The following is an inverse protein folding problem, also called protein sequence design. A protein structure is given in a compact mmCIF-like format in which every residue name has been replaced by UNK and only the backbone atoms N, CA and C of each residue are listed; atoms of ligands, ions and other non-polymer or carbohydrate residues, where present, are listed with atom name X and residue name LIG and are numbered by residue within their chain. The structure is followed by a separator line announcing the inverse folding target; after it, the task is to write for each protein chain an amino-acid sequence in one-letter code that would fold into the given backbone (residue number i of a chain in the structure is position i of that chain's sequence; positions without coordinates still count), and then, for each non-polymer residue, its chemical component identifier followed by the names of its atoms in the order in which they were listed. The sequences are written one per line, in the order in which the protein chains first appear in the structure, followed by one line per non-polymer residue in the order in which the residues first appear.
data_IF_043999958830
#
_entry.id   IF_043999958830
#
_cell.length_a   1.000
_cell.length_b   1.000
_cell.length_c   1.000
_cell.angle_alpha   90.00
_cell.angle_beta   90.00
_cell.angle_gamma   90.00
#
_symmetry.space_group_name_H-M   'P 1'
#
loop_
_entity.id
_entity.type
_entity.pdbx_description
1 polymer ?
#
# COMPACT_ATOMS: atom_id res chain seq x y z
N UNK A 1 29.66 -17.90 -15.89
CA UNK A 1 29.35 -19.14 -16.09
C UNK A 1 27.95 -18.81 -15.02
N UNK A 2 28.17 -18.66 -14.19
CA UNK A 2 26.81 -18.07 -13.35
C UNK A 2 25.76 -17.02 -13.94
N UNK A 3 25.81 -16.13 -14.87
CA UNK A 3 24.72 -15.37 -15.34
C UNK A 3 24.36 -15.83 -16.17
N UNK A 4 24.56 -16.74 -16.89
CA UNK A 4 23.99 -17.48 -18.23
C UNK A 4 22.55 -18.68 -17.50
N UNK A 5 23.27 -18.87 -16.57
CA UNK A 5 22.14 -20.07 -16.14
C UNK A 5 21.25 -18.94 -15.38
N UNK A 6 21.10 -18.00 -14.70
CA UNK A 6 20.34 -17.32 -13.85
C UNK A 6 19.21 -16.54 -15.32
N UNK A 7 19.60 -16.19 -16.61
CA UNK A 7 18.93 -15.14 -17.44
C UNK A 7 18.51 -16.66 -18.04
N UNK A 8 19.00 -18.08 -18.34
CA UNK A 8 18.11 -18.69 -18.91
C UNK A 8 17.31 -19.50 -18.04
N UNK A 9 17.11 -19.64 -16.69
CA UNK A 9 16.44 -20.08 -16.02
C UNK A 9 15.07 -19.10 -15.81
N UNK A 10 15.00 -17.41 -16.10
CA UNK A 10 14.65 -16.35 -16.15
C UNK A 10 13.62 -16.51 -17.35
N UNK A 11 14.40 -16.79 -17.91
CA UNK A 11 13.83 -17.10 -19.89
C UNK A 11 13.01 -18.41 -20.19
N UNK A 12 13.13 -19.57 -19.26
CA UNK A 12 12.44 -20.78 -19.39
C UNK A 12 11.11 -20.57 -18.11
N UNK A 13 11.50 -19.65 -17.54
CA UNK A 13 10.28 -18.97 -16.87
C UNK A 13 9.15 -18.23 -17.23
N UNK A 14 9.63 -16.97 -18.19
CA UNK A 14 8.93 -16.43 -18.93
C UNK A 14 8.10 -17.53 -19.95
N UNK A 15 9.06 -18.46 -20.72
CA UNK A 15 8.79 -18.73 -21.89
C UNK A 15 7.48 -19.95 -21.16
N UNK A 16 7.30 -21.06 -20.32
CA UNK A 16 6.70 -21.59 -19.50
C UNK A 16 5.15 -21.05 -18.60
N UNK A 17 5.38 -19.74 -18.84
CA UNK A 17 4.03 -18.68 -18.11
C UNK A 17 3.43 -18.13 -19.19
N UNK A 18 4.26 -17.98 -20.73
CA UNK A 18 3.94 -17.79 -22.20
C UNK A 18 3.08 -18.62 -22.96
N UNK A 19 3.73 -19.85 -22.59
CA UNK A 19 2.38 -21.06 -23.29
C UNK A 19 1.36 -21.50 -22.21
N UNK A 20 0.86 -21.19 -21.28
CA UNK A 20 -0.42 -21.34 -20.46
C UNK A 20 -0.69 -22.96 -20.88
N UNK A 21 0.26 -24.03 -20.09
CA UNK A 21 0.61 -25.42 -20.58
C UNK A 21 -0.16 -25.60 -19.28
N UNK A 22 -1.78 -25.84 -19.64
CA UNK A 22 -2.98 -26.38 -18.82
C UNK A 22 -2.85 -27.79 -19.25
N UNK A 23 -1.77 -28.74 -18.46
CA UNK A 23 -1.60 -30.40 -18.55
C UNK A 23 -2.97 -30.81 -18.79
N UNK A 24 -4.25 -30.24 -18.13
CA UNK A 24 -5.72 -30.61 -17.99
C UNK A 24 -6.21 -30.99 -20.04
N UNK A 25 -5.13 -29.72 -20.33
CA UNK A 25 -5.83 -29.76 -22.22
C UNK A 25 -5.51 -31.18 -22.40
N UNK A 26 -4.25 -32.14 -22.33
CA UNK A 26 -3.98 -33.52 -22.39
C UNK A 26 -4.51 -34.44 -22.35
N UNK A 27 -5.58 -34.40 -21.19
CA UNK A 27 -6.21 -35.62 -20.98
C UNK A 27 -7.48 -35.52 -20.94
N UNK A 28 -8.25 -34.31 -21.77
CA UNK A 28 -9.83 -34.27 -21.71
C UNK A 28 -9.77 -34.31 -23.10
N UNK A 29 -10.48 -35.70 -24.26
CA UNK A 29 -10.71 -35.43 -25.36
C UNK A 29 -12.16 -35.82 -25.02
N UNK A 30 -13.19 -35.24 -26.04
CA UNK A 30 -14.37 -35.62 -26.01
C UNK A 30 -15.16 -35.17 -24.43
N UNK A 31 -16.16 -34.49 -24.87
CA UNK A 31 -17.59 -34.92 -25.57
C UNK A 31 -18.11 -33.12 -25.91
N UNK A 32 -18.81 -32.42 -27.05
CA UNK A 32 -19.79 -31.63 -26.87
C UNK A 32 -21.37 -32.06 -25.92
N UNK A 33 -21.27 -31.19 -24.85
CA UNK A 33 -22.87 -31.33 -24.31
C UNK A 33 -23.40 -29.96 -24.09
N UNK A 34 -24.49 -29.24 -25.00
CA UNK A 34 -25.58 -28.05 -24.81
C UNK A 34 -25.93 -28.16 -23.30
N UNK A 35 -25.63 -27.14 -22.20
CA UNK A 35 -26.31 -26.97 -21.04
C UNK A 35 -26.86 -25.81 -20.78
N UNK A 36 -28.16 -25.72 -20.16
CA UNK A 36 -28.60 -24.37 -19.96
C UNK A 36 -28.53 -23.43 -18.92
N UNK A 37 -28.32 -22.20 -19.11
CA UNK A 37 -28.02 -20.80 -18.35
C UNK A 37 -28.71 -21.45 -17.05
N UNK A 38 -27.82 -21.80 -16.27
CA UNK A 38 -28.00 -21.69 -14.55
C UNK A 38 -27.79 -20.05 -14.27
N UNK A 39 -28.77 -19.45 -13.63
CA UNK A 39 -28.62 -18.56 -12.94
C UNK A 39 -27.60 -18.69 -11.62
N UNK A 40 -26.49 -18.64 -11.89
CA UNK A 40 -26.03 -19.05 -10.38
C UNK A 40 -25.70 -18.09 -9.47
N UNK A 41 -26.73 -17.62 -8.24
CA UNK A 41 -26.81 -16.87 -7.71
C UNK A 41 -24.82 -16.97 -6.40
N UNK A 42 -24.05 -16.16 -7.57
CA UNK A 42 -22.70 -16.43 -6.87
C UNK A 42 -23.06 -15.56 -5.42
N UNK A 43 -22.47 -17.03 -4.23
CA UNK A 43 -22.66 -16.69 -2.93
C UNK A 43 -21.12 -15.57 -2.58
N UNK A 44 -21.49 -14.56 -1.69
CA UNK A 44 -20.41 -13.66 -1.88
C UNK A 44 -19.13 -14.18 -1.69
N UNK A 45 -17.66 -13.73 -2.38
CA UNK A 45 -17.02 -14.36 -1.75
C UNK A 45 -16.47 -13.86 -0.80
N UNK A 46 -16.66 -14.74 0.05
CA UNK A 46 -15.60 -14.40 1.56
C UNK A 46 -14.05 -14.28 1.32
N UNK A 47 -13.16 -13.19 1.67
CA UNK A 47 -12.27 -13.01 1.57
C UNK A 47 -12.17 -13.05 3.04
N UNK A 48 -10.77 -13.70 3.56
CA UNK A 48 -10.23 -13.25 4.84
C UNK A 48 -8.78 -12.95 5.31
N UNK A 49 -8.42 -12.79 6.19
CA UNK A 49 -7.30 -12.13 7.02
C UNK A 49 -7.25 -10.98 6.49
N UNK A 50 -5.81 -10.23 7.02
CA UNK A 50 -5.29 -8.53 6.99
C UNK A 50 -3.83 -8.47 7.02
N UNK A 51 -3.58 -7.14 7.01
CA UNK A 51 -2.10 -7.10 7.16
C UNK A 51 -1.85 -5.43 7.99
N UNK A 52 -0.49 -5.38 8.59
CA UNK A 52 -0.56 -4.26 9.03
C UNK A 52 0.92 -3.62 8.47
N UNK A 53 0.77 -2.63 7.87
CA UNK A 53 1.47 -1.94 6.84
C UNK A 53 2.71 -0.62 6.94
N UNK A 54 3.46 -0.65 7.46
CA UNK A 54 4.03 0.67 7.60
C UNK A 54 4.01 1.35 6.05
N UNK A 55 4.09 2.12 5.72
CA UNK A 55 4.82 3.40 4.76
C UNK A 55 5.59 4.12 5.57
N UNK A 56 6.72 4.25 5.08
CA UNK A 56 7.70 5.55 5.22
C UNK A 56 8.08 6.17 3.80
N UNK A 57 8.01 8.10 4.33
CA UNK A 57 8.76 8.74 3.30
C UNK A 57 9.70 9.40 4.17
N UNK A 58 11.24 9.13 3.09
CA UNK A 58 12.14 9.88 3.43
C UNK A 58 12.34 11.25 2.51
N UNK A 59 13.12 12.33 3.50
CA UNK A 59 13.23 13.17 2.36
C UNK A 59 14.82 13.01 2.07
N UNK A 60 15.44 14.61 1.29
CA UNK A 60 16.56 14.63 0.99
C UNK A 60 17.06 14.73 1.88
N UNK A 61 17.56 15.34 3.35
CA UNK A 61 18.41 14.69 4.31
C UNK A 61 18.31 13.85 5.01
N UNK A 62 17.82 12.36 4.49
CA UNK A 62 17.50 11.26 4.63
C UNK A 62 17.05 10.93 6.41
N UNK A 63 16.25 12.37 6.41
CA UNK A 63 15.00 11.67 7.78
C UNK A 63 13.86 11.91 7.18
N UNK A 64 13.30 10.94 8.18
CA UNK A 64 11.57 10.80 7.76
C UNK A 64 10.82 12.29 7.58
N UNK A 65 10.14 12.38 6.94
CA UNK A 65 8.88 13.10 6.38
C UNK A 65 7.53 13.02 6.94
N UNK A 66 7.09 11.93 6.93
CA UNK A 66 6.10 11.06 7.46
C UNK A 66 5.95 9.52 7.45
N UNK A 67 5.31 9.28 8.62
CA UNK A 67 5.12 7.49 8.28
C UNK A 67 3.12 7.24 8.61
N UNK A 68 3.24 6.52 7.76
CA UNK A 68 1.96 5.93 7.59
C UNK A 68 1.68 4.29 8.25
N UNK A 69 0.94 4.05 9.08
CA UNK A 69 0.57 2.37 9.24
C UNK A 69 -0.83 2.28 8.46
N UNK A 70 -1.07 1.55 7.52
CA UNK A 70 -2.35 0.96 6.48
C UNK A 70 -2.50 -0.53 7.85
N UNK A 71 -3.59 -0.05 8.19
CA UNK A 71 -4.53 -1.59 8.84
C UNK A 71 -5.05 -1.96 7.61
N UNK A 72 -5.67 -3.36 7.32
CA UNK A 72 -6.40 -3.90 6.50
C UNK A 72 -7.15 -4.96 7.20
N UNK A 73 -8.26 -5.17 7.07
CA UNK A 73 -9.19 -6.06 7.50
C UNK A 73 -10.07 -6.55 6.00
N UNK A 74 -9.60 -8.07 5.52
CA UNK A 74 -10.54 -8.40 4.30
C UNK A 74 -11.60 -8.92 4.94
N UNK A 75 -11.68 -9.15 5.93
CA UNK A 75 -13.45 -9.94 6.48
C UNK A 75 -14.12 -8.93 6.58
N UNK A 76 -13.96 -7.75 7.06
CA UNK A 76 -14.31 -6.74 7.52
C UNK A 76 -14.73 -5.30 6.22
N UNK A 77 -13.96 -6.06 5.36
CA UNK A 77 -13.80 -5.17 3.84
C UNK A 77 -13.15 -3.68 3.84
N UNK A 78 -12.20 -3.36 5.22
CA UNK A 78 -11.66 -2.16 5.88
C UNK A 78 -10.58 -1.78 4.97
N UNK A 79 -9.72 -0.68 5.23
CA UNK A 79 -8.45 -0.65 4.99
C UNK A 79 -8.72 0.74 5.65
N UNK A 80 -7.64 1.11 6.78
CA UNK A 80 -7.52 2.29 7.53
C UNK A 80 -6.26 3.06 7.47
N UNK A 81 -6.24 4.62 7.64
CA UNK A 81 -4.62 4.81 7.18
C UNK A 81 -4.65 5.79 8.69
N UNK A 82 -3.45 5.64 9.50
CA UNK A 82 -3.25 6.62 10.91
C UNK A 82 -1.82 6.74 10.39
N UNK A 83 -1.98 8.09 10.41
CA UNK A 83 -0.76 8.80 10.22
C UNK A 83 0.06 8.76 11.47
N UNK A 84 1.83 8.24 11.81
CA UNK A 84 2.49 8.45 13.08
C UNK A 84 3.06 9.11 13.54
N UNK A 85 2.83 10.10 14.75
CA UNK A 85 3.61 11.27 15.12
C UNK A 85 5.09 11.30 14.57
N UNK A 86 5.93 11.97 13.74
CA UNK A 86 7.21 11.51 13.98
C UNK A 86 7.47 12.12 15.74
N UNK A 87 6.85 12.75 16.15
CA UNK A 87 7.54 13.16 18.00
C UNK A 87 7.08 12.07 18.79
N UNK A 88 6.38 10.86 17.93
CA UNK A 88 5.64 9.92 19.09
C UNK A 88 7.56 9.12 19.57
N UNK A 89 7.28 9.32 21.35
CA UNK A 89 8.48 8.72 22.24
C UNK A 89 8.06 7.47 22.36
N UNK A 90 8.92 6.63 22.26
CA UNK A 90 8.90 5.12 22.68
C UNK A 90 10.03 4.95 22.94
N UNK A 91 10.48 3.30 24.13
CA UNK A 91 11.33 2.61 24.54
C UNK A 91 11.92 1.47 23.40
N UNK A 92 12.65 1.67 22.81
CA UNK A 92 12.85 0.46 22.25
C UNK A 92 14.09 -0.05 22.78
N UNK A 93 14.14 -1.52 23.86
CA UNK A 93 14.88 -1.86 24.52
C UNK A 93 15.38 -0.94 25.75
N UNK A 94 16.79 0.07 25.51
CA UNK A 94 16.97 0.65 26.82
C UNK A 94 17.07 2.08 26.21
N UNK A 95 16.62 2.15 24.88
CA UNK A 95 16.72 3.49 24.01
C UNK A 95 15.37 4.38 23.89
N UNK A 96 15.37 5.36 24.51
CA UNK A 96 14.05 6.09 24.32
C UNK A 96 14.60 7.14 23.22
N UNK A 97 13.39 7.30 22.61
CA UNK A 97 13.54 8.25 20.71
C UNK A 97 12.40 8.10 20.36
N UNK A 98 12.29 9.13 19.85
CA UNK A 98 11.26 10.00 18.52
C UNK A 98 11.50 8.54 17.01
N UNK A 99 10.80 8.71 16.44
CA UNK A 99 10.44 7.68 15.06
C UNK A 99 12.01 8.14 14.16
N UNK A 100 12.19 9.75 14.33
CA UNK A 100 13.79 9.98 13.65
C UNK A 100 14.88 9.42 14.30
N UNK A 101 14.92 9.58 15.81
CA UNK A 101 15.87 8.81 16.81
C UNK A 101 16.10 7.43 16.33
N UNK A 102 14.76 6.69 16.36
CA UNK A 102 15.08 4.90 16.12
C UNK A 102 15.18 4.73 14.57
N UNK A 103 14.90 5.65 13.23
CA UNK A 103 15.16 5.26 12.31
C UNK A 103 16.99 5.81 12.03
N UNK A 104 17.40 6.37 12.86
CA UNK A 104 18.97 6.77 12.43
C UNK A 104 19.45 5.60 12.86
N UNK A 105 18.82 5.25 14.28
CA UNK A 105 19.77 4.21 15.12
C UNK A 105 19.53 2.80 14.27
N UNK A 106 18.46 2.12 13.95
CA UNK A 106 18.10 0.92 13.59
C UNK A 106 17.73 0.69 12.13
N UNK A 107 17.08 1.95 10.97
CA UNK A 107 17.01 1.68 10.32
C UNK A 107 15.08 1.63 10.44
N UNK A 108 14.90 0.83 9.51
CA UNK A 108 13.29 0.69 8.80
C UNK A 108 12.95 -0.39 10.06
N UNK A 109 13.58 -0.99 11.04
CA UNK A 109 13.19 -2.32 11.95
C UNK A 109 12.95 -1.29 13.69
N UNK A 110 14.04 -0.16 13.62
CA UNK A 110 13.32 0.53 14.44
C UNK A 110 11.94 1.31 14.52
N UNK A 111 11.32 1.63 12.95
CA UNK A 111 10.46 2.41 12.92
C UNK A 111 9.02 1.62 13.23
N UNK A 112 9.39 0.29 12.62
CA UNK A 112 8.74 -0.50 12.85
C UNK A 112 8.38 -1.27 14.08
N UNK A 113 9.40 -1.37 14.78
CA UNK A 113 8.93 -1.70 16.35
C UNK A 113 8.09 -0.63 17.16
N UNK A 114 8.82 0.91 16.53
CA UNK A 114 8.36 2.32 17.32
C UNK A 114 6.82 2.34 17.43
N UNK A 115 6.35 1.91 16.19
CA UNK A 115 5.00 1.38 15.80
C UNK A 115 4.60 0.83 16.23
N UNK A 116 4.59 -0.58 16.78
CA UNK A 116 4.50 -1.62 17.21
C UNK A 116 3.97 -1.76 18.67
N UNK A 117 4.97 -0.96 19.30
CA UNK A 117 5.33 -0.25 20.81
C UNK A 117 3.84 0.74 20.75
N UNK A 118 3.47 1.49 19.94
CA UNK A 118 2.81 2.74 20.38
C UNK A 118 1.14 1.97 20.16
N UNK A 119 1.07 1.14 19.57
CA UNK A 119 -0.10 0.71 18.99
C UNK A 119 -0.54 -0.56 19.42
N UNK A 120 0.54 -1.76 19.84
CA UNK A 120 0.01 -3.09 20.05
C UNK A 120 -0.15 -3.93 19.00
N UNK A 121 -0.43 -3.54 17.41
CA UNK A 121 -0.15 -4.04 16.48
C UNK A 121 1.00 -4.86 15.81
N UNK A 122 1.32 -5.75 15.29
CA UNK A 122 2.45 -6.53 15.04
C UNK A 122 2.07 -5.54 13.26
N UNK A 123 3.44 -5.19 12.87
CA UNK A 123 3.77 -4.61 11.83
C UNK A 123 4.62 -5.87 10.99
N UNK A 124 3.08 -6.72 9.47
CA UNK A 124 3.47 -7.64 8.70
C UNK A 124 4.55 -7.28 8.08
N UNK A 125 4.41 -5.83 7.30
CA UNK A 125 5.16 -5.33 5.76
C UNK A 125 5.22 -3.99 6.40
N UNK A 126 6.16 -3.51 5.12
CA UNK A 126 6.92 -2.34 5.38
C UNK A 126 7.34 -1.94 4.02
N UNK A 127 7.12 -0.35 3.54
CA UNK A 127 7.69 0.17 2.07
C UNK A 127 7.87 1.71 2.34
N UNK A 128 9.37 1.80 2.40
CA UNK A 128 10.01 2.72 2.55
C UNK A 128 10.51 3.42 0.99
N UNK A 129 10.22 4.94 0.78
CA UNK A 129 10.98 5.17 -0.55
C UNK A 129 10.82 6.78 -0.07
N UNK A 130 11.85 7.63 -0.81
CA UNK A 130 12.13 8.73 -0.63
C UNK A 130 10.75 9.78 -1.11
N UNK A 131 11.05 10.95 -1.05
CA UNK A 131 9.92 11.61 -1.94
C UNK A 131 10.25 11.96 -3.03
N UNK A 132 10.89 11.85 -4.05
CA UNK A 132 11.54 11.39 -5.14
C UNK A 132 10.42 10.08 -5.93
N UNK A 133 10.72 8.58 -5.05
CA UNK A 133 10.34 8.11 -5.36
C UNK A 133 9.02 8.15 -5.60
N UNK A 134 8.54 8.47 -4.37
CA UNK A 134 6.98 8.42 -4.06
C UNK A 134 6.35 9.63 -4.99
N UNK A 135 6.64 10.75 -5.54
CA UNK A 135 5.76 11.59 -6.78
C UNK A 135 6.50 11.01 -8.12
N UNK A 136 7.52 9.72 -8.17
CA UNK A 136 7.01 9.47 -9.74
C UNK A 136 6.59 7.78 -9.73
N UNK A 137 5.68 7.68 -8.65
CA UNK A 137 4.96 6.82 -8.12
C UNK A 137 3.61 7.25 -8.30
N UNK A 138 3.14 7.84 -7.73
CA UNK A 138 1.98 8.83 -7.85
C UNK A 138 1.48 9.81 -9.46
N UNK A 139 2.74 9.86 -9.88
CA UNK A 139 2.87 10.69 -11.10
C UNK A 139 2.04 9.55 -12.64
N UNK A 140 1.76 8.01 -12.05
CA UNK A 140 1.41 7.19 -12.46
C UNK A 140 -0.48 7.19 -12.47
N UNK A 141 -0.02 7.63 -11.22
CA UNK A 141 -1.95 7.64 -10.94
C UNK A 141 -2.54 8.92 -11.61
N UNK A 142 -4.18 9.22 -11.31
CA UNK A 142 -4.60 10.44 -11.44
C UNK A 142 -4.15 11.50 -10.07
N UNK A 143 -4.62 13.17 -10.41
CA UNK A 143 -4.34 13.77 -8.98
C UNK A 143 -5.19 12.79 -8.11
N UNK A 144 -4.71 13.62 -6.77
CA UNK A 144 -5.45 12.99 -5.22
C UNK A 144 -5.84 13.93 -5.19
N UNK A 145 -7.80 13.79 -5.34
CA UNK A 145 -8.67 14.85 -4.71
C UNK A 145 -8.94 15.09 -3.00
N UNK A 146 -8.17 16.35 -2.52
CA UNK A 146 -8.27 15.89 -0.95
C UNK A 146 -9.05 17.24 -0.43
N UNK A 147 -9.62 17.16 0.21
CA UNK A 147 -10.55 18.13 1.14
C UNK A 147 -9.88 19.22 2.06
N UNK A 148 -9.72 19.96 1.51
CA UNK A 148 -8.47 20.97 2.25
C UNK A 148 -9.35 21.96 3.78
N UNK A 149 -8.89 21.77 4.92
CA UNK A 149 -9.76 22.55 5.86
C UNK A 149 -9.52 23.69 5.63
N UNK A 150 -8.68 24.58 4.93
CA UNK A 150 -8.55 26.00 5.22
C UNK A 150 -7.67 26.49 3.69
N UNK A 151 -7.58 27.74 3.59
CA UNK A 151 -6.68 28.11 2.64
C UNK A 151 -5.24 27.68 3.19
N UNK A 152 -4.68 27.04 2.55
CA UNK A 152 -2.95 27.42 2.34
C UNK A 152 -2.48 28.47 1.45
N UNK A 153 -1.05 28.85 2.59
CA UNK A 153 0.18 29.49 1.64
C UNK A 153 0.91 29.68 2.24
N UNK A 154 2.00 28.70 2.13
CA UNK A 154 3.27 28.14 3.12
C UNK A 154 3.97 27.92 2.00
N UNK A 155 5.37 28.03 2.16
CA UNK A 155 6.71 27.79 1.40
C UNK A 155 6.24 27.16 -0.49
N UNK A 156 5.50 27.86 -0.78
CA UNK A 156 4.99 27.69 -2.55
C UNK A 156 4.26 26.60 -2.41
N UNK A 157 3.54 26.06 -1.80
CA UNK A 157 2.05 25.28 -1.41
C UNK A 157 0.87 26.74 -1.37
N UNK A 158 0.30 26.24 -1.93
CA UNK A 158 -1.03 27.17 -2.36
C UNK A 158 -2.05 26.21 -2.53
N UNK A 159 -2.70 26.04 -1.54
CA UNK A 159 -4.49 25.84 -2.11
C UNK A 159 -5.15 26.58 -1.20
N UNK A 160 -6.61 26.59 -2.03
CA UNK A 160 -7.37 26.72 -1.82
C UNK A 160 -8.77 26.31 -0.35
N UNK A 161 -9.22 26.17 0.04
CA UNK A 161 -10.35 25.61 1.22
C UNK A 161 -11.30 24.66 0.55
N UNK A 162 -11.79 23.37 0.45
CA UNK A 162 -12.52 22.59 0.05
C UNK A 162 -12.21 21.37 -0.95
N UNK A 163 -12.36 20.65 -2.05
CA UNK A 163 -12.00 19.99 -2.83
C UNK A 163 -10.92 20.40 -3.51
N UNK A 164 -9.87 19.92 -3.51
CA UNK A 164 -8.73 20.23 -4.83
C UNK A 164 -7.98 19.00 -5.07
N UNK A 165 -7.71 19.01 -6.60
CA UNK A 165 -6.83 18.24 -7.01
C UNK A 165 -5.40 18.42 -6.85
N UNK A 166 -4.86 17.57 -5.77
CA UNK A 166 -3.56 17.40 -5.75
C UNK A 166 -2.82 16.62 -6.57
N UNK A 167 -2.23 17.45 -7.51
CA UNK A 167 -0.88 16.30 -8.99
C UNK A 167 0.62 15.73 -7.79
N UNK A 168 1.24 14.64 -8.10
CA UNK A 168 2.51 13.83 -7.54
C UNK A 168 3.09 15.15 -6.42
N UNK A 169 3.42 16.22 -7.09
CA UNK A 169 4.45 17.02 -6.11
C UNK A 169 3.30 18.02 -4.85
N UNK A 170 2.32 18.55 -5.30
CA UNK A 170 1.08 19.10 -4.19
C UNK A 170 0.98 18.27 -3.57
N UNK A 171 0.99 16.70 -3.74
CA UNK A 171 0.40 15.64 -2.33
C UNK A 171 1.57 15.90 -1.62
N UNK A 172 2.68 15.06 -1.83
CA UNK A 172 3.95 15.64 -1.03
C UNK A 172 4.05 16.61 -0.43
N UNK A 173 3.88 18.29 -0.74
CA UNK A 173 4.00 19.29 -0.28
C UNK A 173 2.80 19.46 1.04
N UNK A 174 1.80 19.14 0.51
CA UNK A 174 0.45 18.87 1.50
C UNK A 174 0.89 17.81 2.42
N UNK A 175 1.40 16.83 2.23
CA UNK A 175 1.66 15.27 3.50
C UNK A 175 2.95 16.30 4.34
N UNK A 176 3.83 17.01 3.97
CA UNK A 176 4.60 17.99 4.41
C UNK A 176 4.09 18.91 5.68
N UNK A 177 3.25 19.25 5.07
CA UNK A 177 2.84 20.58 5.70
C UNK A 177 1.63 20.59 6.28
N UNK A 178 0.83 19.47 6.74
CA UNK A 178 -0.17 18.87 7.30
C UNK A 178 -0.13 18.10 8.56
N UNK A 179 -1.12 18.97 9.38
CA UNK A 179 -1.24 17.46 10.52
C UNK A 179 -1.14 16.36 10.35
N UNK A 180 -1.15 15.20 11.81
CA UNK A 180 -1.53 13.93 11.22
C UNK A 180 -2.51 13.24 10.81
N UNK A 181 -3.77 13.91 11.54
CA UNK A 181 -5.25 13.34 10.88
C UNK A 181 -5.30 13.68 9.55
N UNK A 182 -4.87 15.29 9.08
CA UNK A 182 -4.61 15.28 8.22
C UNK A 182 -4.03 14.55 6.58
N UNK A 183 -2.69 13.71 7.30
CA UNK A 183 -2.05 13.04 6.61
C UNK A 183 -2.59 11.66 6.12
N UNK A 184 -3.40 11.20 7.41
CA UNK A 184 -4.14 9.98 7.21
C UNK A 184 -5.02 10.24 6.09
N UNK A 185 -5.86 11.54 6.47
CA UNK A 185 -7.09 11.54 5.69
C UNK A 185 -6.49 11.72 4.35
N UNK A 186 -5.67 12.44 3.87
CA UNK A 186 -5.15 12.39 2.22
C UNK A 186 -4.16 11.29 1.94
N UNK A 187 -3.93 10.43 2.79
CA UNK A 187 -3.12 9.15 2.34
C UNK A 187 -4.14 8.41 2.05
N UNK A 188 -5.61 7.82 2.97
CA UNK A 188 -6.80 7.58 2.49
C UNK A 188 -7.32 7.72 0.83
N UNK A 189 -7.03 9.21 0.71
CA UNK A 189 -7.54 9.60 -0.39
C UNK A 189 -7.19 9.01 -1.35
N UNK A 190 -5.61 8.80 -1.35
CA UNK A 190 -4.36 8.36 -2.03
C UNK A 190 -4.59 6.59 -2.98
N UNK A 191 -5.43 6.08 -0.83
CA UNK A 191 -5.61 4.54 -1.23
C UNK A 191 -6.72 4.15 -2.06
N UNK A 192 -7.67 5.37 -1.89
CA UNK A 192 -9.16 5.30 -2.65
C UNK A 192 -8.44 5.18 -3.93
N UNK A 193 -7.48 6.05 -4.51
CA UNK A 193 -7.11 6.07 -5.94
C UNK A 193 -6.50 4.98 -6.68
N UNK A 194 -5.51 4.42 -5.60
CA UNK A 194 -5.11 3.26 -6.18
C UNK A 194 -5.67 2.06 -6.24
N UNK A 195 -6.54 2.28 -5.18
CA UNK A 195 -7.76 0.90 -5.36
C UNK A 195 -8.97 1.21 -5.46
N UNK A 196 -9.17 1.86 -6.94
CA UNK A 196 -10.22 1.86 -7.86
C UNK A 196 -10.54 1.01 -8.70
N UNK A 197 -11.45 0.93 -9.62
CA UNK A 197 -11.95 0.36 -10.69
C UNK A 197 -10.98 0.70 -11.49
N UNK A 198 -10.60 2.41 -11.60
CA UNK A 198 -9.78 2.36 -12.81
C UNK A 198 -8.26 1.39 -12.70
N UNK A 199 -7.38 1.47 -11.67
CA UNK A 199 -6.33 0.95 -10.98
C UNK A 199 -5.93 -0.12 -11.13
N UNK A 200 -7.27 -1.01 -10.63
CA UNK A 200 -7.42 -2.64 -10.03
C UNK A 200 -6.66 -3.55 -11.31
N UNK A 201 -6.83 -3.01 -12.49
CA UNK A 201 -6.61 -3.59 -13.50
C UNK A 201 -5.05 -3.49 -13.67
N UNK A 202 -4.89 -2.61 -13.83
CA UNK A 202 -2.91 -2.13 -13.36
C UNK A 202 -2.16 -2.36 -12.44
N UNK A 203 -3.01 -3.07 -11.29
CA UNK A 203 -1.87 -3.20 -9.84
C UNK A 203 -0.82 -3.92 -10.44
N UNK A 204 -0.92 -5.11 -10.92
CA UNK A 204 0.47 -5.89 -11.43
C UNK A 204 1.70 -5.00 -11.90
N UNK A 205 1.09 -3.66 -12.44
CA UNK A 205 2.32 -2.89 -13.14
C UNK A 205 2.60 -2.03 -12.19
N UNK A 206 1.76 -1.76 -11.29
CA UNK A 206 2.04 -0.65 -10.12
C UNK A 206 2.51 -1.49 -8.92
N UNK A 207 2.24 -2.39 -8.82
CA UNK A 207 2.98 -3.53 -7.86
C UNK A 207 4.62 -3.35 -8.31
N UNK A 208 4.90 -4.30 -9.43
CA UNK A 208 6.26 -3.89 -9.82
C UNK A 208 6.81 -2.91 -10.06
N UNK A 209 6.27 -1.80 -10.25
CA UNK A 209 6.90 -0.42 -10.58
C UNK A 209 7.68 -0.10 -8.87
N UNK A 210 6.50 -0.14 -7.59
CA UNK A 210 6.57 0.00 -6.59
C UNK A 210 7.96 -0.87 -5.73
N UNK A 211 7.48 -2.31 -5.83
CA UNK A 211 8.72 -3.34 -5.72
C UNK A 211 10.45 -2.81 -6.04
N UNK A 212 10.40 -2.59 -7.14
CA UNK A 212 11.32 -1.74 -7.72
C UNK A 212 12.11 -0.62 -7.51
N UNK A 213 10.97 -0.03 -6.80
CA UNK A 213 11.49 1.70 -6.89
C UNK A 213 11.13 2.13 -5.60
N UNK A 214 10.99 1.06 -4.64
CA UNK A 214 11.11 1.01 -3.01
C UNK A 214 12.21 -0.02 -2.46
N UNK A 215 12.35 0.52 -1.18
CA UNK A 215 13.05 -0.52 -0.19
C UNK A 215 11.45 -0.94 0.57
N UNK A 216 11.33 -2.70 0.41
CA UNK A 216 10.31 -3.13 0.87
C UNK A 216 10.49 -4.48 1.40
N UNK A 217 10.19 -5.02 2.23
CA UNK A 217 9.70 -6.56 2.50
C UNK A 217 8.65 -7.17 1.57
N UNK A 218 7.89 -6.98 1.33
CA UNK A 218 7.09 -6.85 0.38
C UNK A 218 7.03 -8.10 -0.66
N UNK A 219 6.67 -9.71 -1.20
CA UNK A 219 7.16 -10.14 -2.02
C UNK A 219 6.10 -10.19 -3.25
N UNK A 220 6.85 -10.95 -4.18
CA UNK A 220 5.90 -11.29 -4.97
C UNK A 220 5.11 -12.67 -4.70
N UNK A 221 4.88 -12.95 -4.08
CA UNK A 221 4.06 -13.67 -3.37
C UNK A 221 3.18 -13.33 -2.43
N UNK A 222 3.69 -12.65 -1.82
CA UNK A 222 2.53 -11.90 -0.85
C UNK A 222 1.33 -11.33 -1.76
N UNK A 223 2.03 -10.48 -2.74
CA UNK A 223 1.49 -9.60 -3.86
C UNK A 223 0.23 -10.77 -4.44
N UNK A 224 1.25 -11.81 -4.87
CA UNK A 224 0.13 -12.65 -5.90
C UNK A 224 -1.07 -13.36 -4.35
N UNK A 225 -0.84 -13.40 -3.59
CA UNK A 225 -1.32 -13.92 -2.67
C UNK A 225 -2.81 -13.10 -2.59
N UNK A 226 -2.72 -11.53 -2.13
CA UNK A 226 -4.05 -11.01 -1.99
C UNK A 226 -4.04 -10.27 -3.21
N UNK A 227 -3.86 -10.39 -4.36
CA UNK A 227 -3.99 -9.53 -5.54
C UNK A 227 -5.48 -9.60 -5.74
N UNK A 228 -6.12 -11.07 -5.67
CA UNK A 228 -7.21 -11.39 -5.64
C UNK A 228 -8.57 -11.11 -4.93
N UNK A 229 -7.76 -10.91 -3.93
CA UNK A 229 -8.67 -10.24 -2.35
C UNK A 229 -8.46 -9.11 -2.44
N UNK A 230 -7.74 -8.22 -3.20
CA UNK A 230 -7.62 -6.68 -3.19
C UNK A 230 -8.92 -6.59 -4.75
N UNK A 231 -8.90 -7.37 -5.84
CA UNK A 231 -10.19 -6.93 -7.02
C UNK A 231 -11.43 -7.26 -6.68
N UNK A 232 -11.25 -8.47 -5.43
CA UNK A 232 -12.90 -8.78 -4.19
C UNK A 232 -13.35 -7.28 -3.85
N UNK A 233 -12.36 -6.88 -3.02
CA UNK A 233 -12.40 -5.35 -2.08
C UNK A 233 -12.92 -4.17 -2.74
N UNK A 234 -12.28 -4.21 -3.82
CA UNK A 234 -12.75 -2.73 -4.86
C UNK A 234 -13.80 -3.52 -5.31
N UNK A 235 -14.19 -4.62 -5.89
CA UNK A 235 -15.39 -4.89 -6.76
C UNK A 235 -16.83 -4.62 -5.73
N UNK A 236 -16.27 -5.16 -4.48
CA UNK A 236 -17.76 -5.23 -3.02
C UNK A 236 -17.01 -3.44 -2.45
N UNK A 237 -16.71 -2.34 -3.18
CA UNK A 237 -16.77 -1.31 -2.74
C UNK A 237 -16.43 -1.10 -1.31
N UNK A 238 -14.93 -1.64 -1.24
CA UNK A 238 -14.80 -1.86 0.56
C UNK A 238 -14.42 -0.52 1.21
N UNK A 239 -14.37 -0.16 2.53
CA UNK A 239 -14.40 1.14 3.40
C UNK A 239 -13.04 1.28 3.64
N UNK A 240 -12.44 2.40 2.64
CA UNK A 240 -11.00 2.93 2.79
C UNK A 240 -11.19 4.38 3.56
N UNK A 241 -11.11 4.28 4.57
CA UNK A 241 -10.49 5.26 5.75
C UNK A 241 -9.22 5.83 6.42
N UNK A 242 -10.05 6.89 7.61
CA UNK A 242 -8.68 7.17 7.99
C UNK A 242 -8.94 7.10 9.68
N UNK A 243 -8.31 7.06 10.71
CA UNK A 243 -8.38 7.20 11.96
C UNK A 243 -7.33 7.80 12.53
N UNK A 244 -7.38 7.96 14.24
CA UNK A 244 -6.19 8.31 14.88
C UNK A 244 -5.57 6.90 15.66
N UNK A 245 -4.21 7.21 15.44
CA UNK A 245 -3.29 6.59 16.05
C UNK A 245 -3.73 5.96 17.19
N UNK A 246 -4.26 6.38 18.13
CA UNK A 246 -4.77 5.71 19.51
C UNK A 246 -5.97 5.25 19.16
N UNK A 247 -6.33 4.52 18.08
CA UNK A 247 -7.89 3.99 18.39
C UNK A 247 -7.66 3.08 17.16
N UNK A 248 -6.04 2.59 16.93
CA UNK A 248 -5.85 1.61 16.63
C UNK A 248 -5.72 0.50 17.56
N UNK A 249 -6.83 -0.93 17.20
CA UNK A 249 -6.85 -2.02 18.38
C UNK A 249 -6.37 -3.18 17.72
N UNK A 250 -5.80 -4.12 18.02
CA UNK A 250 -4.86 -5.34 17.41
C UNK A 250 -6.26 -6.04 17.29
N UNK A 251 -6.54 -6.44 16.00
CA UNK A 251 -6.86 -7.29 15.64
C UNK A 251 -7.21 -8.80 16.13
N UNK A 252 -8.14 -9.33 17.14
CA UNK A 252 -8.15 -10.05 17.81
C UNK A 252 -8.33 -11.81 16.89
#
# INVERSE_FOLDING_TARGET
AAFVVVLGCVSLLMFMKALDFDIRNLISSAETTTEAVSETTTEPVEIEGGSNIVFMCENSQKALSFVILVDTDFSKKTMTAYAVPLNLTVNIGNVSGNLNGHYTQYGVTGVQKAVEQATGVTVDRYIKVTESQLRSFLSKLEDVTVNIPRDVNSNGLILNAGGQSLSAELFIKYMNYCDDAQKAYAFSEFLKVLFSEKHINTLDKLFSYAANNSETNITIVDYKTDAEKLSVFVAAQGEITYGDLSEVSAVA
#
